data_IF_460844607053
#
_entry.id   IF_460844607053
#
_cell.length_a   1.000
_cell.length_b   1.000
_cell.length_c   1.000
_cell.angle_alpha   90.00
_cell.angle_beta   90.00
_cell.angle_gamma   90.00
#
_symmetry.space_group_name_H-M   'P 1'
#
loop_
_entity.id
_entity.type
_entity.pdbx_description
1 polymer ?
#
# COMPACT_ATOMS: atom_id res chain seq x y z
N UNK A 1 -17.96 -4.44 6.32
CA UNK A 1 -16.82 -4.44 5.33
C UNK A 1 -16.15 -3.02 5.33
N UNK A 2 -14.62 -3.29 6.11
CA UNK A 2 -14.35 -2.14 6.50
C UNK A 2 -13.22 -1.51 5.55
N UNK A 3 -12.38 -0.74 5.74
CA UNK A 3 -11.33 -0.64 4.16
C UNK A 3 -10.65 -1.67 3.69
N UNK A 4 -10.68 -2.59 4.33
CA UNK A 4 -9.95 -3.80 3.35
C UNK A 4 -11.26 -4.37 2.59
N UNK A 5 -12.22 -4.44 3.59
CA UNK A 5 -13.82 -5.38 2.38
C UNK A 5 -13.76 -4.96 1.14
N UNK A 6 -13.64 -3.08 0.96
CA UNK A 6 -14.40 -2.42 -0.27
C UNK A 6 -12.77 -2.39 -0.88
N UNK A 7 -11.55 -2.44 -0.38
CA UNK A 7 -10.00 -2.27 -1.69
C UNK A 7 -10.36 -3.63 -2.21
N UNK A 8 -10.02 -3.38 -3.68
CA UNK A 8 -9.99 -4.20 -4.73
C UNK A 8 -8.22 -4.48 -4.33
N UNK A 9 -7.64 -2.92 -4.45
CA UNK A 9 -5.74 -2.91 -4.43
C UNK A 9 -5.32 -2.38 -3.05
N UNK A 10 -4.63 -3.20 -2.97
CA UNK A 10 -4.07 -2.27 -1.25
C UNK A 10 -2.13 -2.54 -1.74
N UNK A 11 -2.02 -1.40 -1.38
CA UNK A 11 -0.61 -1.08 -0.99
C UNK A 11 -0.45 -0.90 0.28
N UNK A 12 0.97 -1.20 0.53
CA UNK A 12 1.31 -1.43 2.07
C UNK A 12 2.62 -0.84 1.99
N UNK A 13 3.38 -0.09 2.41
CA UNK A 13 4.97 0.77 2.92
C UNK A 13 5.66 -0.41 3.02
N UNK A 14 5.90 -1.18 3.73
CA UNK A 14 6.79 -1.76 4.44
C UNK A 14 6.44 -3.69 4.68
N UNK A 15 7.38 -4.51 4.12
CA UNK A 15 6.94 -6.31 4.40
C UNK A 15 5.87 -6.52 5.43
N UNK A 16 6.44 -5.66 6.78
CA UNK A 16 6.38 -5.56 8.37
C UNK A 16 4.42 -5.37 8.04
N UNK A 17 3.85 -4.61 7.25
CA UNK A 17 2.73 -3.80 7.00
C UNK A 17 1.75 -4.87 6.40
N UNK A 18 2.50 -5.55 5.04
CA UNK A 18 2.04 -6.49 4.96
C UNK A 18 1.68 -8.11 6.05
N UNK A 19 2.56 -8.46 6.47
CA UNK A 19 2.41 -9.52 7.48
C UNK A 19 1.39 -9.15 8.34
N UNK A 20 1.47 -8.34 9.03
CA UNK A 20 0.14 -7.84 10.29
C UNK A 20 -1.08 -7.86 9.41
N UNK A 21 -1.14 -7.42 7.77
CA UNK A 21 -2.54 -7.74 7.25
C UNK A 21 -3.42 -9.23 7.22
N UNK A 22 -1.48 -9.68 6.92
CA UNK A 22 -2.21 -11.34 6.26
C UNK A 22 -2.48 -12.07 7.50
N UNK A 23 -1.96 -11.71 8.97
CA UNK A 23 -2.26 -12.22 10.34
C UNK A 23 -3.99 -11.96 10.31
N UNK A 24 -4.15 -10.40 10.78
CA UNK A 24 -5.76 -10.23 10.84
C UNK A 24 -6.45 -10.23 10.18
N UNK A 25 -6.35 -10.32 8.59
CA UNK A 25 -7.17 -10.11 7.61
C UNK A 25 -7.49 -11.09 6.87
N UNK A 26 -6.96 -12.11 6.89
CA UNK A 26 -6.35 -13.72 5.66
C UNK A 26 -7.37 -14.05 4.87
N UNK A 27 -8.63 -13.92 5.60
CA UNK A 27 -10.17 -14.50 5.03
C UNK A 27 -10.23 -13.26 3.87
N UNK A 28 -10.27 -12.23 4.26
CA UNK A 28 -10.81 -11.05 3.81
C UNK A 28 -10.03 -10.63 2.44
N UNK A 29 -8.99 -10.81 2.45
CA UNK A 29 -7.94 -10.94 1.51
C UNK A 29 -7.77 -11.97 0.54
N UNK A 30 -8.28 -12.97 0.37
CA UNK A 30 -7.94 -13.46 -0.51
C UNK A 30 -8.40 -13.60 -2.27
N UNK A 31 -9.19 -12.17 -2.12
CA UNK A 31 -9.95 -12.35 -3.93
C UNK A 31 -8.90 -10.48 -3.69
N UNK A 32 -8.36 -10.09 -2.78
CA UNK A 32 -7.52 -8.75 -3.13
C UNK A 32 -6.11 -8.62 -3.65
N UNK A 33 -5.61 -7.83 -5.04
CA UNK A 33 -4.17 -7.69 -5.02
C UNK A 33 -3.63 -6.50 -3.82
N UNK A 34 -2.27 -7.16 -3.46
CA UNK A 34 -1.89 -6.59 -2.20
C UNK A 34 -0.40 -6.42 -2.54
N UNK A 35 0.39 -5.19 -3.24
CA UNK A 35 1.64 -4.88 -3.51
C UNK A 35 2.34 -3.91 -2.28
N UNK A 36 3.84 -4.65 -1.69
CA UNK A 36 4.22 -3.61 -1.17
C UNK A 36 5.39 -3.05 -1.54
N UNK A 37 5.31 -1.85 -1.35
CA UNK A 37 6.34 -0.78 -2.14
C UNK A 37 7.42 -0.89 -1.63
N UNK A 38 8.19 -0.89 -0.14
CA UNK A 38 9.70 -1.34 0.38
C UNK A 38 9.58 0.72 0.23
N UNK A 39 9.17 0.86 1.08
CA UNK A 39 9.03 2.77 1.49
C UNK A 39 8.92 2.55 3.31
N UNK A 40 10.14 3.02 3.58
CA UNK A 40 10.11 3.44 5.04
C UNK A 40 9.17 4.24 5.69
N UNK A 41 9.19 4.37 6.79
CA UNK A 41 7.89 5.31 7.64
C UNK A 41 9.09 6.02 8.37
N UNK A 42 9.76 7.07 7.72
CA UNK A 42 10.94 8.11 8.32
C UNK A 42 10.39 9.51 7.77
N UNK A 43 9.43 9.84 7.10
CA UNK A 43 9.45 10.63 6.18
C UNK A 43 7.98 11.81 6.98
N UNK A 44 8.30 12.82 6.55
CA UNK A 44 7.18 14.02 7.66
C UNK A 44 6.11 14.03 6.66
N UNK A 45 4.71 14.66 7.39
CA UNK A 45 4.15 14.90 6.93
C UNK A 45 3.95 15.89 5.78
N UNK A 46 3.73 15.85 4.65
CA UNK A 46 3.78 16.29 3.21
C UNK A 46 5.13 16.31 2.95
N UNK A 47 6.02 15.56 3.49
CA UNK A 47 7.22 15.62 2.13
C UNK A 47 6.95 15.45 1.38
N UNK A 48 7.97 16.44 0.62
CA UNK A 48 7.91 16.34 -1.29
C UNK A 48 8.79 14.81 -1.68
N UNK A 49 9.98 14.55 -0.71
CA UNK A 49 10.26 13.40 -1.35
C UNK A 49 9.77 12.12 -1.39
N UNK A 50 8.75 11.95 -0.12
CA UNK A 50 7.89 10.81 0.02
C UNK A 50 7.00 10.66 -1.32
N UNK A 51 6.26 11.85 -1.41
CA UNK A 51 5.10 12.14 -2.61
C UNK A 51 5.57 11.74 -3.97
N UNK A 52 6.80 11.89 -4.35
CA UNK A 52 7.90 11.74 -5.61
C UNK A 52 7.86 10.00 -5.53
N UNK A 53 8.45 9.40 -4.31
CA UNK A 53 8.62 7.90 -4.29
C UNK A 53 7.60 7.48 -4.54
N UNK A 54 6.23 8.17 -3.89
CA UNK A 54 5.12 6.88 -3.79
C UNK A 54 4.38 7.17 -5.57
N UNK A 55 4.33 8.39 -5.85
CA UNK A 55 4.15 8.93 -7.45
C UNK A 55 5.01 7.54 -8.21
N UNK A 56 5.93 7.72 -8.21
CA UNK A 56 7.39 6.19 -8.38
C UNK A 56 7.04 5.30 -8.50
N UNK A 57 6.60 4.42 -7.28
CA UNK A 57 6.16 3.41 -7.09
C UNK A 57 4.87 2.84 -7.59
N UNK A 58 3.95 3.75 -6.99
CA UNK A 58 2.84 3.20 -7.60
C UNK A 58 2.57 3.06 -9.12
N UNK A 59 2.78 4.15 -10.01
CA UNK A 59 2.88 4.22 -11.35
C UNK A 59 3.42 2.46 -11.73
N UNK A 60 4.04 1.79 -11.32
CA UNK A 60 4.40 0.48 -12.02
C UNK A 60 3.71 -0.32 -11.96
N UNK A 61 2.18 -0.16 -10.96
CA UNK A 61 0.95 -0.97 -10.81
C UNK A 61 -0.20 -0.49 -11.57
N UNK A 62 -0.48 1.00 -11.68
CA UNK A 62 -1.62 2.06 -11.82
C UNK A 62 -0.71 2.86 -12.53
N UNK A 63 -2.31 3.33 -13.32
CA UNK A 63 -1.89 4.87 -14.28
C UNK A 63 -2.52 6.20 -12.77
N UNK A 64 -1.88 6.89 -12.89
CA UNK A 64 -1.47 7.61 -11.65
C UNK A 64 -1.97 8.94 -12.31
N UNK A 65 -2.54 9.78 -12.07
CA UNK A 65 -3.25 11.11 -12.88
C UNK A 65 -2.15 11.90 -12.27
N UNK A 66 -1.73 12.89 -13.03
CA UNK A 66 -0.66 13.97 -12.95
C UNK A 66 -1.75 15.14 -11.60
#
# INVERSE_FOLDING_TARGET
MGHIGWADLIFVMERKHLRRLKEKFGLQLQNKTIHCIDISDDYGYMDEELIEILKARVSEFIDVPD
#
